data_IF_730628566439
#
_entry.id   IF_730628566439
#
_cell.length_a   1.000
_cell.length_b   1.000
_cell.length_c   1.000
_cell.angle_alpha   90.00
_cell.angle_beta   90.00
_cell.angle_gamma   90.00
#
_symmetry.space_group_name_H-M   'P 1'
#
loop_
_entity.id
_entity.type
_entity.pdbx_description
1 polymer ?
#
# COMPACT_ATOMS: atom_id res chain seq x y z
N UNK A 1 19.06 8.44 -5.53
CA UNK A 1 17.03 8.71 -5.45
C UNK A 1 16.06 7.77 -6.59
N UNK A 2 16.47 6.75 -6.97
CA UNK A 2 15.89 5.90 -8.17
C UNK A 2 15.43 4.79 -7.89
N UNK A 3 15.68 4.26 -6.50
CA UNK A 3 15.42 3.04 -5.91
C UNK A 3 13.51 3.39 -5.34
N UNK A 4 14.05 3.96 -4.05
CA UNK A 4 13.12 4.47 -3.50
C UNK A 4 11.82 4.81 -4.05
N UNK A 5 12.06 5.49 -5.17
CA UNK A 5 10.52 6.63 -6.27
C UNK A 5 10.12 5.28 -6.69
N UNK A 6 10.92 3.92 -7.43
CA UNK A 6 10.09 2.81 -8.06
C UNK A 6 9.63 2.42 -6.84
N UNK A 7 9.71 1.94 -5.54
CA UNK A 7 9.34 0.98 -4.74
C UNK A 7 8.13 1.63 -3.90
N UNK A 8 7.87 3.60 -4.09
CA UNK A 8 6.53 3.87 -4.29
C UNK A 8 5.57 3.81 -5.06
N UNK A 9 6.33 4.03 -6.31
CA UNK A 9 5.33 3.68 -7.47
C UNK A 9 4.77 2.28 -7.59
N UNK A 10 5.59 1.21 -7.32
CA UNK A 10 4.76 0.51 -7.24
C UNK A 10 3.80 0.09 -6.22
N UNK A 11 4.20 0.46 -5.09
CA UNK A 11 3.19 -0.10 -3.98
C UNK A 11 2.10 0.65 -3.90
N UNK A 12 1.90 2.35 -4.38
CA UNK A 12 0.73 2.92 -4.75
C UNK A 12 0.08 2.41 -5.91
N UNK A 13 0.05 1.73 -7.12
CA UNK A 13 -0.17 0.24 -7.92
C UNK A 13 -0.87 -0.49 -7.19
N UNK A 14 0.01 -0.83 -6.53
CA UNK A 14 -1.11 -2.79 -5.82
C UNK A 14 -2.04 -2.05 -4.88
N UNK A 15 -2.13 -1.05 -4.89
CA UNK A 15 -3.23 -0.48 -3.56
C UNK A 15 -4.24 0.21 -4.18
N UNK A 16 -4.33 0.75 -5.70
CA UNK A 16 -4.58 1.33 -6.15
C UNK A 16 -5.91 -0.36 -7.23
N UNK A 17 -5.22 -0.92 -7.66
CA UNK A 17 -5.53 -2.49 -7.92
C UNK A 17 -5.78 -3.04 -6.60
N UNK A 18 -5.91 -3.30 -5.99
CA UNK A 18 -6.54 -3.70 -4.37
C UNK A 18 -7.73 -3.15 -4.47
N UNK A 19 -7.96 -1.89 -4.12
CA UNK A 19 -9.07 -0.85 -3.80
C UNK A 19 -10.20 -1.33 -5.06
N UNK A 20 -9.53 -1.18 -6.38
CA UNK A 20 -10.50 -1.35 -7.53
C UNK A 20 -10.88 -2.66 -7.45
N UNK A 21 -10.36 -3.93 -7.12
CA UNK A 21 -10.61 -5.11 -7.07
C UNK A 21 -11.59 -5.30 -5.58
N UNK A 22 -11.74 -4.49 -4.59
CA UNK A 22 -12.61 -4.22 -3.43
C UNK A 22 -13.89 -3.85 -3.50
N UNK A 23 -13.68 -2.68 -4.96
CA UNK A 23 -14.79 -2.17 -5.45
C UNK A 23 -15.78 -3.12 -6.63
N UNK A 24 -15.10 -4.07 -7.15
CA UNK A 24 -15.57 -4.64 -7.91
C UNK A 24 -16.70 -5.82 -7.55
N UNK A 25 -15.84 -6.65 -6.35
CA UNK A 25 -16.12 -7.51 -5.54
C UNK A 25 -17.39 -6.68 -4.84
N UNK A 26 -16.98 -5.44 -4.13
CA UNK A 26 -19.12 -5.09 -3.43
C UNK A 26 -20.17 -4.77 -4.19
N UNK A 27 -19.88 -3.86 -5.58
CA UNK A 27 -20.63 -4.32 -6.39
C UNK A 27 -21.33 -5.74 -6.77
N UNK A 28 -20.41 -6.77 -6.96
CA UNK A 28 -20.72 -7.88 -7.30
C UNK A 28 -21.68 -8.79 -6.07
N UNK A 29 -21.48 -8.35 -5.21
CA UNK A 29 -22.11 -8.76 -3.50
C UNK A 29 -22.94 -8.00 -3.75
N UNK A 30 -23.23 -6.47 -3.74
CA UNK A 30 -24.32 -5.93 -3.84
C UNK A 30 -25.60 -6.65 -5.04
N UNK A 31 -25.06 -7.13 -6.47
CA UNK A 31 -25.79 -7.18 -7.51
C UNK A 31 -26.92 -8.78 -6.56
N UNK A 32 -26.01 -9.74 -6.15
CA UNK A 32 -26.04 -10.74 -5.41
C UNK A 32 -27.17 -10.85 -4.62
N UNK A 33 -27.05 -10.10 -3.82
CA UNK A 33 -28.33 -9.28 -2.30
C UNK A 33 -29.71 -9.06 -3.60
N UNK A 34 -29.61 -8.58 -4.40
CA UNK A 34 -30.88 -7.74 -4.85
C UNK A 34 -31.26 -9.13 -5.59
N UNK A 35 -30.82 -10.12 -6.53
CA UNK A 35 -31.00 -11.14 -7.22
C UNK A 35 -31.66 -11.89 -6.22
N UNK A 36 -30.89 -12.41 -5.36
CA UNK A 36 -31.86 -13.48 -4.36
C UNK A 36 -33.20 -12.65 -3.95
N UNK A 37 -33.24 -11.42 -3.20
CA UNK A 37 -34.85 -10.81 -3.48
C UNK A 37 -35.21 -10.76 -4.47
N UNK A 38 -34.94 -10.24 -5.94
CA UNK A 38 -35.84 -10.54 -6.49
C UNK A 38 -36.44 -11.92 -6.69
N UNK A 39 -35.08 -13.47 -6.72
CA UNK A 39 -35.71 -14.50 -6.70
C UNK A 39 -36.75 -15.01 -5.66
N UNK A 40 -36.87 -14.11 -4.68
CA UNK A 40 -37.74 -14.13 -3.56
C UNK A 40 -39.34 -14.26 -4.13
N UNK A 41 -38.91 -12.80 -4.46
CA UNK A 41 -40.49 -12.10 -4.88
C UNK A 41 -40.87 -12.63 -5.74
N UNK A 42 -40.41 -13.06 -7.11
CA UNK A 42 -40.79 -13.96 -8.16
C UNK A 42 -41.48 -15.20 -7.75
N UNK A 43 -41.00 -15.86 -6.46
CA UNK A 43 -41.47 -16.94 -6.32
C UNK A 43 -42.69 -16.21 -5.86
N UNK A 44 -42.62 -15.43 -4.95
CA UNK A 44 -44.11 -14.84 -4.14
C UNK A 44 -45.23 -14.68 -4.96
N UNK A 45 -44.53 -13.71 -6.34
CA UNK A 45 -45.45 -13.39 -6.94
C UNK A 45 -46.32 -14.52 -7.67
N UNK A 46 -45.52 -15.88 -8.17
CA UNK A 46 -46.11 -17.24 -8.86
C UNK A 46 -47.23 -18.02 -7.64
N UNK A 47 -47.27 -18.17 -6.32
CA UNK A 47 -48.02 -18.54 -5.53
C UNK A 47 -49.30 -17.56 -5.12
N UNK A 48 -48.72 -16.32 -5.29
CA UNK A 48 -50.29 -15.44 -4.84
C UNK A 48 -50.79 -14.47 -5.85
N UNK A 49 -50.55 -14.66 -7.30
CA UNK A 49 -51.21 -14.56 -8.75
C UNK A 49 -50.60 -13.14 -8.89
N UNK A 50 -49.57 -12.30 -8.04
CA UNK A 50 -49.19 -11.29 -7.82
C UNK A 50 -48.19 -11.07 -9.35
N UNK A 51 -47.64 -9.65 -10.11
CA UNK A 51 -47.06 -9.82 -11.01
C UNK A 51 -46.07 -8.63 -11.00
N UNK A 52 -44.57 -8.74 -11.08
CA UNK A 52 -43.31 -7.91 -11.51
C UNK A 52 -42.82 -7.41 -9.99
N UNK A 53 -43.29 -8.03 -9.01
CA UNK A 53 -42.20 -7.52 -7.86
C UNK A 53 -41.35 -7.50 -7.65
N UNK A 54 -40.89 -8.35 -8.35
CA UNK A 54 -39.33 -8.66 -8.54
C UNK A 54 -38.64 -7.46 -9.41
N UNK A 55 -39.17 -7.10 -10.58
CA UNK A 55 -38.80 -6.05 -11.45
C UNK A 55 -37.33 -5.03 -10.99
N UNK A 56 -37.97 -4.12 -10.62
CA UNK A 56 -37.35 -3.19 -9.86
C UNK A 56 -35.86 -3.64 -8.87
N UNK A 57 -35.87 -5.13 -8.25
CA UNK A 57 -34.48 -5.27 -7.57
C UNK A 57 -33.81 -5.85 -8.73
N UNK A 58 -34.70 -6.77 -9.87
CA UNK A 58 -33.81 -7.00 -10.95
C UNK A 58 -32.98 -6.01 -11.53
N UNK A 59 -33.62 -4.49 -11.76
CA UNK A 59 -33.20 -3.38 -12.29
C UNK A 59 -31.91 -2.87 -11.87
N UNK A 60 -32.03 -2.63 -10.01
CA UNK A 60 -31.17 -2.21 -9.35
C UNK A 60 -29.57 -3.52 -9.33
N UNK A 61 -30.10 -4.73 -9.50
CA UNK A 61 -29.18 -5.92 -9.73
C UNK A 61 -28.42 -6.12 -10.89
N UNK A 62 -28.90 -5.71 -12.19
CA UNK A 62 -28.17 -5.11 -13.41
C UNK A 62 -27.27 -4.24 -13.44
N UNK A 63 -27.82 -2.66 -12.46
CA UNK A 63 -27.11 -1.69 -12.44
C UNK A 63 -26.02 -2.30 -11.42
N UNK A 64 -25.83 -3.34 -10.49
CA UNK A 64 -24.46 -3.10 -9.62
C UNK A 64 -23.89 -4.07 -10.23
N UNK A 65 -24.53 -5.15 -11.53
CA UNK A 65 -23.54 -5.81 -12.12
C UNK A 65 -22.97 -5.23 -12.90
N UNK A 66 -23.44 -4.15 -13.92
CA UNK A 66 -22.83 -3.45 -14.66
C UNK A 66 -21.39 -2.53 -13.59
N UNK A 67 -22.10 -1.91 -13.08
CA UNK A 67 -20.82 -1.21 -12.09
C UNK A 67 -19.58 -2.24 -11.55
N UNK A 68 -20.35 -3.54 -10.94
CA UNK A 68 -18.62 -4.40 -10.63
C UNK A 68 -17.99 -4.43 -11.87
N UNK A 69 -18.39 -4.54 -13.38
CA UNK A 69 -17.71 -5.06 -14.64
C UNK A 69 -16.71 -4.08 -14.69
N UNK A 70 -17.72 -2.51 -14.39
CA UNK A 70 -16.71 -1.14 -14.94
C UNK A 70 -15.22 -1.50 -14.40
N UNK A 71 -15.60 -1.93 -13.03
CA UNK A 71 -14.48 -1.63 -11.50
C UNK A 71 -13.38 -2.72 -12.33
N UNK A 72 -13.95 -3.85 -12.43
CA UNK A 72 -13.10 -5.12 -13.00
C UNK A 72 -12.39 -4.77 -14.12
N UNK A 73 -12.67 -3.82 -15.29
CA UNK A 73 -12.10 -3.27 -16.34
C UNK A 73 -10.98 -2.88 -16.42
N UNK A 74 -11.31 -2.19 -15.43
CA UNK A 74 -9.97 -0.74 -14.50
C UNK A 74 -8.82 -1.99 -13.96
N UNK A 75 -8.99 -2.96 -13.28
CA UNK A 75 -7.69 -3.43 -13.10
C UNK A 75 -6.77 -3.83 -13.83
N UNK A 76 -5.45 -3.22 -13.62
CA UNK A 76 -4.42 -3.38 -14.89
C UNK A 76 -4.23 -5.27 -14.47
N UNK A 77 -4.64 -6.06 -15.70
CA UNK A 77 -4.11 -7.32 -15.98
C UNK A 77 -2.51 -7.19 -15.87
N UNK A 78 -1.81 -6.93 -15.10
CA UNK A 78 -0.27 -6.75 -14.31
C UNK A 78 0.36 -8.30 -15.32
N UNK A 79 1.74 -8.12 -16.33
CA UNK A 79 2.18 -9.30 -16.61
C UNK A 79 2.77 -10.10 -15.58
N UNK A 80 2.76 -9.43 -14.20
CA UNK A 80 2.91 -10.71 -13.24
C UNK A 80 2.89 -11.79 -12.98
N UNK A 81 3.51 -12.94 -12.96
CA UNK A 81 3.06 -14.01 -12.48
C UNK A 81 2.86 -14.23 -11.38
N UNK A 82 1.86 -13.87 -11.19
CA UNK A 82 1.69 -14.09 -9.64
C UNK A 82 0.42 -14.85 -9.53
N UNK A 83 0.27 -16.37 -9.10
CA UNK A 83 -0.06 -17.43 -9.49
C UNK A 83 -2.03 -16.95 -8.46
N UNK A 84 -1.89 -16.56 -7.67
CA UNK A 84 -2.26 -15.94 -6.41
C UNK A 84 -3.46 -15.43 -7.06
N UNK A 85 -2.95 -13.98 -7.59
CA UNK A 85 -3.39 -12.56 -8.31
C UNK A 85 -4.34 -13.18 -9.45
N UNK A 86 -3.83 -14.27 -10.00
CA UNK A 86 -4.80 -14.80 -11.49
C UNK A 86 -5.20 -15.96 -11.10
N UNK A 87 -5.37 -16.50 -9.79
CA UNK A 87 -6.32 -17.76 -9.21
C UNK A 87 -7.65 -16.83 -8.92
N UNK A 88 -7.28 -15.87 -7.92
CA UNK A 88 -8.11 -14.81 -7.52
C UNK A 88 -9.23 -14.05 -8.56
N UNK A 89 -8.77 -13.37 -9.50
CA UNK A 89 -9.14 -12.61 -11.03
C UNK A 89 -9.88 -13.63 -11.49
N UNK A 90 -9.66 -15.00 -11.78
CA UNK A 90 -10.63 -16.19 -12.29
C UNK A 90 -11.56 -16.27 -11.61
N UNK A 91 -11.76 -16.71 -10.07
CA UNK A 91 -12.81 -16.97 -9.62
C UNK A 91 -13.71 -15.60 -9.09
N UNK A 92 -13.41 -14.26 -9.12
CA UNK A 92 -14.11 -13.49 -9.44
C UNK A 92 -15.02 -13.84 -10.72
N UNK A 93 -14.14 -13.73 -11.73
CA UNK A 93 -15.09 -13.89 -13.29
C UNK A 93 -15.77 -15.26 -12.87
N UNK A 94 -15.53 -16.19 -12.36
CA UNK A 94 -16.58 -17.05 -12.42
C UNK A 94 -17.92 -17.06 -11.59
N UNK A 95 -17.53 -16.40 -10.47
CA UNK A 95 -18.66 -15.64 -9.46
C UNK A 95 -19.68 -14.68 -10.45
N UNK A 96 -18.80 -13.72 -10.62
CA UNK A 96 -19.99 -12.64 -12.03
C UNK A 96 -20.18 -13.66 -12.82
N UNK A 97 -19.89 -14.00 -13.38
CA UNK A 97 -20.32 -14.58 -14.77
C UNK A 97 -22.02 -15.28 -14.09
N UNK A 98 -21.85 -16.44 -13.42
CA UNK A 98 -23.02 -16.99 -12.76
C UNK A 98 -23.95 -15.92 -11.86
N UNK A 99 -23.58 -14.72 -11.80
CA UNK A 99 -24.63 -14.06 -11.41
C UNK A 99 -25.06 -13.29 -12.35
N UNK A 100 -24.42 -13.02 -13.88
CA UNK A 100 -25.25 -12.44 -15.45
C UNK A 100 -25.53 -13.62 -15.70
N UNK A 101 -25.60 -15.12 -15.46
CA UNK A 101 -26.27 -15.83 -16.06
C UNK A 101 -27.78 -16.19 -15.25
N UNK A 102 -28.09 -16.07 -13.53
CA UNK A 102 -28.65 -16.22 -13.57
C UNK A 102 -29.98 -14.81 -13.36
N UNK A 103 -29.02 -13.72 -13.52
CA UNK A 103 -30.10 -12.37 -13.96
C UNK A 103 -30.74 -12.59 -15.57
N UNK A 104 -29.92 -12.66 -16.09
CA UNK A 104 -30.49 -13.11 -17.52
C UNK A 104 -31.59 -14.24 -17.60
N UNK A 105 -31.31 -14.93 -16.90
CA UNK A 105 -32.14 -16.49 -17.39
C UNK A 105 -33.65 -16.05 -16.26
N UNK A 106 -33.12 -15.27 -15.30
CA UNK A 106 -34.62 -14.53 -14.36
C UNK A 106 -35.02 -14.00 -15.55
N UNK A 107 -34.87 -12.69 -16.15
CA UNK A 107 -35.62 -11.91 -16.99
C UNK A 107 -36.30 -12.84 -17.88
N UNK A 108 -35.49 -13.80 -18.59
CA UNK A 108 -36.14 -14.22 -19.98
C UNK A 108 -37.08 -15.36 -19.63
N UNK A 109 -36.80 -16.15 -18.37
CA UNK A 109 -37.54 -17.50 -18.44
C UNK A 109 -38.84 -16.42 -17.16
N UNK A 110 -39.03 -15.89 -16.46
CA UNK A 110 -39.61 -15.90 -15.45
C UNK A 110 -39.64 -16.94 -14.40
N UNK A 111 -38.30 -17.42 -14.82
CA UNK A 111 -38.21 -18.88 -13.71
C UNK A 111 -37.26 -18.98 -12.60
N UNK A 112 -37.51 -19.71 -11.74
CA UNK A 112 -37.18 -19.70 -10.17
C UNK A 112 -35.81 -21.24 -10.50
N UNK A 113 -36.04 -22.18 -11.50
CA UNK A 113 -34.60 -23.25 -11.21
C UNK A 113 -34.03 -22.69 -11.37
N UNK A 114 -32.84 -21.68 -12.21
CA UNK A 114 -31.92 -21.22 -12.71
C UNK A 114 -31.19 -20.97 -11.03
N UNK A 115 -31.83 -20.41 -9.49
CA UNK A 115 -31.33 -20.46 -8.52
C UNK A 115 -30.29 -22.22 -8.05
N UNK A 116 -31.15 -22.82 -8.65
CA UNK A 116 -30.84 -24.62 -8.38
C UNK A 116 -29.76 -24.84 -9.25
N UNK A 117 -29.70 -24.41 -10.39
CA UNK A 117 -28.89 -24.74 -11.57
C UNK A 117 -27.33 -23.96 -11.32
N UNK A 118 -27.50 -22.88 -11.15
CA UNK A 118 -26.20 -21.73 -11.24
C UNK A 118 -25.37 -21.99 -9.18
N UNK A 119 -24.08 -22.84 -9.64
CA UNK A 119 -23.79 -22.95 -8.05
C UNK A 119 -22.99 -21.76 -7.47
N UNK A 120 -24.20 -20.39 -7.19
CA UNK A 120 -23.30 -19.27 -6.93
C UNK A 120 -22.85 -19.51 -5.55
N UNK A 121 -23.41 -20.41 -4.21
CA UNK A 121 -22.39 -20.22 -3.21
C UNK A 121 -21.13 -21.20 -3.20
N UNK A 122 -21.20 -21.46 -4.22
CA UNK A 122 -19.88 -22.70 -4.75
C UNK A 122 -18.73 -21.34 -5.26
N UNK A 123 -18.83 -20.81 -6.24
CA UNK A 123 -18.34 -19.52 -6.72
C UNK A 123 -18.22 -18.55 -5.73
N UNK A 124 -18.92 -18.47 -4.54
CA UNK A 124 -18.57 -17.36 -3.54
C UNK A 124 -17.75 -17.73 -2.29
N UNK A 125 -17.57 -18.77 -2.36
CA UNK A 125 -16.79 -19.97 -1.55
C UNK A 125 -15.41 -19.99 -2.19
N UNK A 126 -15.43 -19.84 -3.57
CA UNK A 126 -13.35 -20.22 -4.15
C UNK A 126 -13.25 -18.84 -3.87
N UNK A 127 -13.86 -17.83 -4.23
CA UNK A 127 -13.78 -16.72 -4.28
C UNK A 127 -13.23 -16.10 -3.18
N UNK A 128 -13.64 -16.43 -2.09
CA UNK A 128 -13.85 -15.63 -0.51
C UNK A 128 -12.57 -16.57 -0.10
N UNK A 129 -12.14 -17.54 -0.12
CA UNK A 129 -10.83 -18.18 -0.22
C UNK A 129 -9.78 -18.08 -0.45
N UNK A 130 -9.84 -17.42 -2.07
CA UNK A 130 -8.73 -17.17 -2.93
C UNK A 130 -8.59 -15.19 -2.38
N UNK A 131 -9.75 -15.06 -2.14
CA UNK A 131 -9.13 -13.27 -1.51
C UNK A 131 -8.59 -13.12 -0.28
N UNK A 132 -8.89 -14.39 0.75
CA UNK A 132 -8.74 -14.31 1.76
C UNK A 132 -6.81 -14.78 1.69
N UNK A 133 -6.06 -15.54 0.74
CA UNK A 133 -4.91 -16.02 0.32
C UNK A 133 -4.14 -14.87 -0.03
N UNK A 134 -5.00 -14.04 -1.15
CA UNK A 134 -4.61 -13.12 -1.59
C UNK A 134 -3.72 -11.61 -0.85
N UNK A 135 -4.40 -11.77 0.18
CA UNK A 135 -4.49 -10.83 1.07
C UNK A 135 -3.72 -11.59 2.48
N UNK A 136 -3.63 -12.21 2.96
CA UNK A 136 -2.86 -13.12 3.54
C UNK A 136 -1.14 -12.91 3.06
N UNK A 137 -0.87 -12.65 1.52
CA UNK A 137 0.40 -13.32 0.84
C UNK A 137 0.44 -12.01 0.50
N UNK A 138 -0.42 -10.96 0.51
CA UNK A 138 0.06 -9.59 0.22
C UNK A 138 0.76 -8.60 1.64
N UNK A 139 -0.11 -8.96 2.76
CA UNK A 139 0.14 -8.77 4.03
C UNK A 139 1.75 -9.34 4.31
N UNK A 140 2.14 -10.45 3.84
CA UNK A 140 3.53 -11.62 4.66
C UNK A 140 4.93 -10.63 3.74
N UNK A 141 4.63 -10.47 2.36
CA UNK A 141 5.04 -9.47 1.21
C UNK A 141 5.35 -7.39 1.38
N UNK A 142 4.28 -7.37 2.05
CA UNK A 142 4.20 -5.56 2.69
C UNK A 142 5.06 -5.95 4.40
N UNK A 143 4.96 -7.00 4.90
CA UNK A 143 5.93 -7.09 6.60
C UNK A 143 7.20 -7.56 6.11
N UNK A 144 7.66 -8.51 4.93
CA UNK A 144 9.16 -8.35 4.60
C UNK A 144 9.40 -6.88 4.04
N UNK A 145 8.78 -5.97 3.34
CA UNK A 145 9.17 -5.05 2.88
C UNK A 145 9.53 -4.07 4.22
N UNK A 146 8.91 -3.95 4.71
CA UNK A 146 8.67 -3.37 6.34
C UNK A 146 9.92 -3.53 7.52
N UNK A 147 10.08 -4.73 7.20
CA UNK A 147 11.38 -5.30 8.30
C UNK A 147 12.59 -5.02 7.79
N UNK A 148 13.03 -4.78 6.53
CA UNK A 148 14.00 -4.85 5.18
C UNK A 148 14.57 -3.15 5.63
N UNK A 149 12.68 -2.14 5.58
CA UNK A 149 12.81 -0.72 6.64
C UNK A 149 13.75 -0.47 7.26
N UNK A 150 13.32 -1.86 8.13
CA UNK A 150 13.87 -1.65 9.31
C UNK A 150 15.19 -1.78 9.39
N UNK A 151 15.83 -2.44 8.61
CA UNK A 151 16.89 -3.11 8.52
C UNK A 151 17.98 -2.04 7.58
N UNK A 152 17.61 -1.28 7.16
CA UNK A 152 17.73 -0.53 6.26
C UNK A 152 18.00 1.11 7.24
N UNK A 153 17.24 1.12 8.39
CA UNK A 153 17.57 2.36 9.23
C UNK A 153 18.79 2.23 9.79
N UNK A 154 19.38 1.02 9.86
CA UNK A 154 20.67 1.18 10.70
C UNK A 154 21.77 1.10 9.89
N UNK A 155 21.79 1.04 8.28
CA UNK A 155 22.63 1.80 7.70
C UNK A 155 23.08 2.57 7.35
N UNK A 156 21.55 3.78 8.12
CA UNK A 156 21.41 4.97 7.89
C UNK A 156 22.60 5.94 9.14
N UNK A 157 22.04 5.36 10.16
CA UNK A 157 22.02 5.46 11.31
C UNK A 157 24.24 5.52 11.40
N UNK A 158 24.61 4.60 10.58
CA UNK A 158 25.69 4.32 10.88
C UNK A 158 26.69 5.60 10.25
N UNK A 159 25.94 6.07 8.62
CA UNK A 159 26.64 7.04 7.78
C UNK A 159 26.60 7.95 8.68
N UNK A 160 25.38 8.31 9.78
CA UNK A 160 25.21 9.63 9.98
C UNK A 160 26.31 9.88 11.25
N UNK A 161 26.53 8.53 12.11
CA UNK A 161 26.95 8.26 12.94
C UNK A 161 28.73 8.67 12.72
N UNK A 162 29.08 8.01 11.46
CA UNK A 162 30.35 8.63 10.52
C UNK A 162 30.13 9.54 10.35
N UNK A 163 29.66 10.44 9.90
CA UNK A 163 29.74 11.67 9.43
C UNK A 163 30.03 12.73 10.94
N UNK A 164 29.00 12.32 11.54
CA UNK A 164 29.45 13.49 13.14
C UNK A 164 30.42 12.94 13.50
N UNK A 165 31.02 11.83 13.75
CA UNK A 165 32.77 11.33 13.94
C UNK A 165 33.70 12.61 13.21
N UNK A 166 33.12 12.65 11.68
CA UNK A 166 34.03 13.14 10.76
C UNK A 166 33.90 14.87 11.13
N UNK A 167 33.22 15.33 11.07
CA UNK A 167 32.79 16.71 11.87
C UNK A 167 33.41 17.04 12.94
N UNK A 168 33.47 16.11 14.11
CA UNK A 168 34.14 16.38 15.84
C UNK A 168 35.44 16.29 15.78
N UNK A 169 35.68 15.28 14.69
CA UNK A 169 37.42 15.10 14.31
C UNK A 169 38.52 16.53 13.85
N UNK A 170 37.36 17.01 12.96
CA UNK A 170 37.96 18.44 12.21
C UNK A 170 38.20 19.57 13.35
N UNK A 171 36.92 19.40 14.08
CA UNK A 171 36.55 20.44 15.23
C UNK A 171 37.90 20.14 16.28
N UNK A 172 37.91 19.25 16.18
CA UNK A 172 39.15 19.17 17.73
C UNK A 172 40.77 19.56 17.04
N UNK A 173 40.65 19.15 15.79
CA UNK A 173 42.10 19.18 14.90
C UNK A 173 42.54 20.62 14.35
N UNK A 174 41.26 21.10 14.35
CA UNK A 174 40.92 22.67 14.46
C UNK A 174 41.32 23.37 15.54
N UNK A 175 40.67 23.04 16.78
CA UNK A 175 41.22 23.24 18.04
C UNK A 175 42.44 23.45 18.32
N UNK A 176 42.92 22.07 17.91
CA UNK A 176 44.37 21.68 18.53
C UNK A 176 45.67 22.44 17.66
N UNK A 177 45.20 22.73 16.89
CA UNK A 177 45.83 23.79 15.59
C UNK A 177 46.16 25.40 16.55
N UNK A 178 44.72 25.37 16.64
CA UNK A 178 44.62 27.28 16.98
C UNK A 178 45.29 26.80 18.66
N UNK A 179 45.05 26.34 18.96
CA UNK A 179 45.88 26.27 20.59
C UNK A 179 47.84 26.20 20.61
N UNK A 180 47.77 25.53 19.84
CA UNK A 180 49.35 25.26 19.69
C UNK A 180 50.04 26.43 18.44
N UNK A 181 49.47 26.78 17.71
CA UNK A 181 49.62 28.10 16.63
C UNK A 181 49.64 29.39 17.30
N UNK A 182 48.61 29.56 17.16
CA UNK A 182 48.08 31.12 17.93
C UNK A 182 48.04 31.51 19.47
N UNK A 183 46.92 30.82 20.26
CA UNK A 183 47.00 30.60 21.56
C UNK A 183 48.97 30.86 22.49
N UNK A 184 49.15 29.15 22.52
CA UNK A 184 50.39 29.10 23.36
C UNK A 184 51.98 30.70 22.59
N UNK A 185 52.31 31.45 21.02
CA UNK A 185 53.05 32.26 21.18
C UNK A 185 52.38 33.32 21.48
N UNK A 186 50.80 33.50 21.47
CA UNK A 186 50.12 34.96 22.05
C UNK A 186 50.37 35.32 23.55
N UNK A 187 50.36 34.23 24.15
CA UNK A 187 50.99 34.43 26.33
C UNK A 187 52.27 34.76 25.38
N UNK A 188 53.63 34.13 25.24
CA UNK A 188 54.89 34.35 24.55
C UNK A 188 54.92 36.05 24.40
N UNK A 189 54.02 36.79 23.65
CA UNK A 189 54.35 38.21 23.09
C UNK A 189 53.66 38.81 24.57
N UNK A 190 52.42 38.61 24.99
CA UNK A 190 52.18 39.34 25.97
C UNK A 190 52.88 39.28 27.39
N UNK A 191 53.74 38.24 27.82
CA UNK A 191 55.02 38.07 28.17
C UNK A 191 56.46 39.18 27.86
N UNK A 192 56.46 39.33 26.64
CA UNK A 192 57.38 40.13 26.01
C UNK A 192 56.79 41.99 25.86
N UNK A 193 55.48 42.06 26.24
CA UNK A 193 54.98 43.69 26.19
C UNK A 193 55.12 43.99 27.60
N UNK A 194 55.16 43.11 28.51
CA UNK A 194 55.30 43.62 30.17
C UNK A 194 56.59 43.82 30.51
N UNK A 195 57.89 43.26 29.89
CA UNK A 195 58.76 43.74 29.72
C UNK A 195 58.87 44.49 29.07
N UNK A 196 58.68 45.46 28.37
CA UNK A 196 58.48 46.41 27.62
C UNK A 196 58.02 48.32 28.21
N UNK A 197 57.06 47.72 29.43
CA UNK A 197 56.01 48.68 30.23
C UNK A 197 56.85 48.58 31.57
N UNK A 198 57.97 47.99 31.75
CA UNK A 198 58.63 47.99 33.18
C UNK A 198 60.09 48.39 32.88
N UNK A 199 60.20 49.66 32.61
CA UNK A 199 61.70 50.53 32.18
C UNK A 199 62.52 49.77 33.10
N UNK A 200 63.39 49.03 33.05
CA UNK A 200 64.88 49.00 33.80
C UNK A 200 65.75 48.55 32.97
N UNK A 201 66.51 50.23 32.48
CA UNK A 201 68.05 50.36 32.09
C UNK A 201 69.01 50.50 32.98
N UNK A 202 69.02 49.47 33.85
CA UNK A 202 70.43 49.13 34.93
C UNK A 202 70.18 47.26 34.99
N UNK A 203 71.03 46.74 34.74
CA UNK A 203 72.77 46.76 34.41
C UNK A 203 73.73 45.62 33.57
N UNK A 204 74.55 46.17 32.78
CA UNK A 204 75.78 45.56 32.45
C UNK A 204 76.02 44.03 32.17
N UNK A 205 76.39 43.90 31.13
CA UNK A 205 77.44 42.62 30.90
C UNK A 205 78.77 43.99 30.74
N UNK A 206 79.51 44.31 31.98
CA UNK A 206 80.49 44.93 31.98
C UNK A 206 80.35 46.73 32.15
#
# INVERSE_FOLDING_TARGET
MSQVQRDTTANDRLRQQQALLDQACMAAMNASDKLNRAGIYLMVDKETGSVGSWNSLMEEAQVSLKQAQDYYQQIEKSDDNDSDSQALLRSYQQLYQGLVELADSIKQSNQIDIFFMVPIQAYQNDFTQKYGLYLANNTARQKQHGEQFLVSLDRTHTIFMILLGLLLAVSFGVWGIVNRIIIRPLNRIIYHLGHIASGDLSQQLD
#
